data_IF_649519800510
#
_entry.id   IF_649519800510
#
_cell.length_a   1.000
_cell.length_b   1.000
_cell.length_c   1.000
_cell.angle_alpha   90.00
_cell.angle_beta   90.00
_cell.angle_gamma   90.00
#
_symmetry.space_group_name_H-M   'P 1'
#
loop_
_entity.id
_entity.type
_entity.pdbx_description
1 polymer ?
#
# COMPACT_ATOMS: atom_id res chain seq x y z
N UNK A 1 -10.21 6.43 3.99
CA UNK A 1 -9.84 5.47 5.13
C UNK A 1 -10.76 4.24 4.42
N UNK A 2 -12.01 4.79 5.50
CA UNK A 2 -12.91 3.33 4.87
C UNK A 2 -13.50 2.94 3.77
N UNK A 3 -12.82 3.21 2.21
CA UNK A 3 -13.20 3.22 1.01
C UNK A 3 -12.37 1.91 0.66
N UNK A 4 -10.55 2.17 1.58
CA UNK A 4 -9.83 1.49 1.06
C UNK A 4 -10.32 -0.38 1.52
N UNK A 5 -10.60 -0.42 3.39
CA UNK A 5 -11.17 -1.14 3.76
C UNK A 5 -12.16 -1.60 3.27
N UNK A 6 -13.26 -1.32 2.73
CA UNK A 6 -14.43 -1.68 2.12
C UNK A 6 -14.43 -2.67 0.44
N UNK A 7 -13.49 -2.34 -0.19
CA UNK A 7 -12.77 -2.46 -1.08
C UNK A 7 -11.96 -3.57 -0.75
N UNK A 8 -11.30 -3.74 0.50
CA UNK A 8 -10.61 -5.08 0.61
C UNK A 8 -11.50 -6.41 1.11
N UNK A 9 -12.28 -5.86 1.84
CA UNK A 9 -13.64 -6.65 2.41
C UNK A 9 -14.23 -7.54 1.60
N UNK A 10 -14.56 -6.54 0.09
CA UNK A 10 -15.38 -7.19 -1.19
C UNK A 10 -14.72 -7.84 -1.91
N UNK A 11 -13.25 -7.76 -2.22
CA UNK A 11 -12.22 -8.17 -3.26
C UNK A 11 -11.42 -9.09 -2.59
N UNK A 12 -10.88 -8.46 -1.27
CA UNK A 12 -10.20 -9.70 -0.58
C UNK A 12 -8.57 -9.34 -1.01
N UNK A 13 -8.00 -10.57 -0.74
CA UNK A 13 -6.50 -10.15 -0.98
C UNK A 13 -5.97 -10.02 -2.30
N UNK A 14 -5.73 -8.59 -2.74
CA UNK A 14 -5.35 -9.13 -4.10
C UNK A 14 -4.86 -7.14 -4.15
N UNK A 15 -3.68 -7.41 -5.52
CA UNK A 15 -2.75 -6.74 -5.18
C UNK A 15 -3.73 -5.28 -5.46
N UNK A 16 -4.72 -4.83 -5.75
CA UNK A 16 -4.88 -3.46 -5.50
C UNK A 16 -6.00 -3.14 -4.48
N UNK A 17 -6.47 -3.92 -4.14
CA UNK A 17 -6.63 -3.60 -2.25
C UNK A 17 -5.90 -3.58 -1.76
N UNK A 18 -4.67 -3.99 -1.57
CA UNK A 18 -3.27 -3.67 -0.59
C UNK A 18 -2.75 -2.54 -1.18
N UNK A 19 -2.55 -1.82 -2.37
CA UNK A 19 -2.42 -0.35 -3.01
C UNK A 19 -3.13 0.31 -2.27
N UNK A 20 -4.65 0.23 -2.19
CA UNK A 20 -5.33 0.93 -1.93
C UNK A 20 -5.27 1.16 -0.20
N UNK A 21 -5.23 0.05 0.24
CA UNK A 21 -4.75 -0.20 1.58
C UNK A 21 -3.44 1.18 2.63
N UNK A 22 -2.62 0.42 1.34
CA UNK A 22 -1.04 1.37 1.80
C UNK A 22 -1.54 2.57 1.56
N UNK A 23 -2.08 3.77 0.55
CA UNK A 23 -2.33 4.51 0.30
C UNK A 23 -3.29 5.09 1.35
N UNK A 24 -4.39 4.76 1.61
CA UNK A 24 -5.24 5.26 2.95
C UNK A 24 -4.29 5.01 4.30
N UNK A 25 -3.71 3.97 4.66
CA UNK A 25 -2.89 3.97 5.65
C UNK A 25 -1.77 5.06 5.59
N UNK A 26 -1.07 5.25 4.91
CA UNK A 26 0.08 6.70 4.95
C UNK A 26 -0.68 7.98 5.19
N UNK A 27 -2.20 7.90 4.21
CA UNK A 27 -2.54 9.60 4.48
C UNK A 27 -3.24 10.17 5.96
N UNK A 28 -3.25 8.66 6.61
CA UNK A 28 -3.84 8.94 7.86
C UNK A 28 -2.38 8.50 9.29
N UNK A 29 -1.59 8.91 8.44
CA UNK A 29 0.13 8.63 9.57
C UNK A 29 -0.08 7.74 9.49
N UNK A 30 -0.31 5.90 9.63
CA UNK A 30 -0.52 4.93 10.22
C UNK A 30 0.46 4.20 9.52
N UNK A 31 2.22 4.48 9.24
CA UNK A 31 3.11 4.38 8.55
C UNK A 31 3.35 2.59 8.69
N UNK A 32 2.93 2.40 10.06
CA UNK A 32 3.05 0.62 9.90
C UNK A 32 2.63 -0.28 9.69
N UNK A 33 1.22 0.12 9.11
CA UNK A 33 0.20 -0.57 8.45
C UNK A 33 0.01 -0.51 6.93
N UNK A 34 0.65 1.08 6.64
CA UNK A 34 0.98 1.60 5.10
C UNK A 34 2.19 0.65 4.29
N UNK A 35 3.46 0.23 5.65
CA UNK A 35 3.86 -0.76 4.94
C UNK A 35 4.26 -2.26 4.72
N UNK A 36 3.23 -2.55 5.95
CA UNK A 36 2.77 -3.79 5.69
C UNK A 36 1.96 -4.46 4.23
N UNK A 37 1.05 -3.31 4.27
CA UNK A 37 0.42 -3.47 2.71
C UNK A 37 0.84 -3.47 1.40
N UNK A 38 2.24 -2.35 1.51
CA UNK A 38 2.90 -2.04 0.52
C UNK A 38 3.88 -3.42 0.34
N UNK A 39 4.04 -3.95 1.39
CA UNK A 39 5.32 -5.59 0.88
C UNK A 39 4.23 -6.52 0.66
N UNK A 40 3.22 -6.77 0.66
CA UNK A 40 2.04 -7.10 0.31
C UNK A 40 1.89 -7.35 -1.25
N UNK A 41 1.70 -5.59 -1.51
CA UNK A 41 1.08 -5.31 -2.58
C UNK A 41 2.46 -4.98 -3.73
N UNK A 42 3.73 -5.36 -3.31
CA UNK A 42 5.16 -5.14 -4.36
C UNK A 42 5.11 -6.76 -4.65
N UNK A 43 4.59 -7.55 -3.80
CA UNK A 43 5.07 -9.17 -4.05
C UNK A 43 3.57 -9.98 -4.92
N UNK A 44 2.86 -9.10 -5.23
CA UNK A 44 1.33 -8.82 -5.92
C UNK A 44 1.37 -8.34 -7.05
N UNK A 45 2.67 -7.49 -7.80
CA UNK A 45 2.87 -6.58 -8.67
C UNK A 45 2.19 -7.26 -9.70
N UNK A 46 1.54 -6.86 -10.78
CA UNK A 46 1.50 -7.49 -12.17
C UNK A 46 2.30 -6.96 -13.46
N UNK A 47 3.08 -6.16 -12.96
CA UNK A 47 4.62 -5.51 -13.93
C UNK A 47 5.62 -5.34 -12.66
N UNK A 48 6.73 -4.96 -14.13
CA UNK A 48 7.87 -4.42 -13.20
C UNK A 48 7.82 -2.48 -12.51
N UNK A 49 7.14 -2.31 -13.32
CA UNK A 49 6.87 -0.91 -13.14
C UNK A 49 6.23 -0.20 -12.07
N UNK A 50 5.14 -1.02 -11.92
CA UNK A 50 4.24 -1.37 -10.46
C UNK A 50 5.14 -1.44 -9.12
N UNK A 51 6.25 -2.43 -9.29
CA UNK A 51 6.81 -3.12 -8.62
C UNK A 51 8.01 -1.99 -7.97
N UNK A 52 8.73 -1.46 -8.85
CA UNK A 52 9.31 -0.47 -9.06
C UNK A 52 8.90 0.99 -8.02
N UNK A 53 7.53 1.04 -8.79
CA UNK A 53 7.01 2.46 -7.67
C UNK A 53 6.70 1.78 -6.21
N UNK A 54 6.07 0.79 -5.72
CA UNK A 54 6.00 0.12 -4.62
C UNK A 54 7.04 0.00 -3.56
N UNK A 55 8.39 -0.59 -4.34
CA UNK A 55 9.92 -0.22 -3.81
C UNK A 55 10.36 0.70 -3.44
N UNK A 56 9.84 1.88 -4.29
CA UNK A 56 10.47 3.32 -3.65
C UNK A 56 9.62 3.97 -2.78
N UNK A 57 7.70 3.52 -2.57
CA UNK A 57 6.91 3.88 -1.48
C UNK A 57 7.17 3.12 -0.39
N UNK A 58 7.87 1.48 -0.56
CA UNK A 58 8.31 0.97 0.91
C UNK A 58 9.45 1.60 1.81
N UNK A 59 10.49 2.18 0.63
CA UNK A 59 11.70 2.70 0.98
C UNK A 59 11.04 3.98 1.88
N UNK A 60 10.39 5.29 1.45
CA UNK A 60 9.74 5.77 2.19
C UNK A 60 8.98 5.68 3.76
N UNK A 61 8.00 4.43 3.18
CA UNK A 61 7.90 4.16 4.78
C UNK A 61 8.61 3.47 5.80
N UNK A 62 9.68 2.79 5.25
CA UNK A 62 10.32 2.15 6.34
C UNK A 62 11.17 3.38 7.05
N UNK A 63 11.40 4.48 6.49
CA UNK A 63 12.08 5.92 7.03
C UNK A 63 10.58 6.29 8.13
N UNK A 64 9.67 6.32 8.13
CA UNK A 64 8.88 6.38 9.41
C UNK A 64 8.40 7.66 8.48
N UNK A 65 7.87 8.02 6.96
CA UNK A 65 7.56 9.39 6.55
C UNK A 65 6.15 8.31 5.95
N UNK A 66 5.34 9.06 5.37
CA UNK A 66 3.99 8.77 4.57
C UNK A 66 4.46 9.26 3.36
N UNK A 67 3.91 8.13 2.29
CA UNK A 67 4.12 8.34 0.98
C UNK A 67 3.34 9.10 0.55
N UNK A 68 3.70 10.44 0.14
CA UNK A 68 3.10 11.49 -0.99
C UNK A 68 2.62 10.94 -2.02
N UNK A 69 1.14 11.47 -1.75
CA UNK A 69 -0.07 11.03 -2.83
C UNK A 69 -0.18 11.98 -4.44
#
# INVERSE_FOLDING_TARGET
FAVFERNFQKNGDTWPTHVGLMRGYSAIGDVKNALKHARIAVAQAPDDLNRDALQGMIKTLEEGKPVAQ
#
